data_IF_169737504440
#
_entry.id   IF_169737504440
#
_cell.length_a   1.000
_cell.length_b   1.000
_cell.length_c   1.000
_cell.angle_alpha   90.00
_cell.angle_beta   90.00
_cell.angle_gamma   90.00
#
_symmetry.space_group_name_H-M   'P 1'
#
loop_
_entity.id
_entity.type
_entity.pdbx_description
1 polymer ?
#
# COMPACT_ATOMS: atom_id res chain seq x y z
N UNK A 1 -30.07 -40.21 -13.63
CA UNK A 1 -30.19 -39.24 -12.12
C UNK A 1 -29.82 -39.87 -11.33
N UNK A 2 -28.68 -38.77 -10.74
CA UNK A 2 -28.29 -38.96 -9.37
C UNK A 2 -27.92 -37.22 -9.21
N UNK A 3 -28.96 -36.53 -8.71
CA UNK A 3 -29.20 -35.43 -8.50
C UNK A 3 -28.00 -35.14 -6.99
N UNK A 4 -26.81 -35.27 -6.90
CA UNK A 4 -25.98 -34.99 -6.04
C UNK A 4 -26.17 -33.44 -5.47
N UNK A 5 -27.32 -33.08 -4.94
CA UNK A 5 -27.54 -32.21 -3.86
C UNK A 5 -26.08 -31.97 -3.11
N UNK A 6 -25.64 -31.40 -3.28
CA UNK A 6 -24.66 -31.00 -1.85
C UNK A 6 -25.11 -29.86 -1.45
N UNK A 7 -26.30 -30.55 -0.83
CA UNK A 7 -26.27 -29.44 0.53
C UNK A 7 -25.62 -29.34 1.19
N UNK A 8 -25.43 -27.62 1.89
CA UNK A 8 -24.13 -27.42 2.20
C UNK A 8 -24.80 -26.54 4.02
N UNK A 9 -25.07 -27.61 4.47
CA UNK A 9 -25.86 -27.85 6.29
C UNK A 9 -24.56 -28.07 6.96
N UNK A 10 -23.31 -28.32 6.78
CA UNK A 10 -22.54 -29.17 7.57
C UNK A 10 -20.92 -27.80 7.97
N UNK A 11 -20.77 -26.48 7.50
CA UNK A 11 -20.43 -25.97 8.31
C UNK A 11 -21.25 -24.80 9.22
N UNK A 12 -22.21 -24.82 9.35
CA UNK A 12 -23.20 -24.27 10.11
C UNK A 12 -23.16 -24.36 11.51
N UNK A 13 -22.22 -25.78 11.66
CA UNK A 13 -22.20 -26.22 13.03
C UNK A 13 -21.19 -26.12 14.37
N UNK A 14 -20.53 -25.01 13.96
CA UNK A 14 -19.61 -24.26 14.87
C UNK A 14 -20.08 -22.83 14.32
N UNK A 15 -20.67 -22.80 16.29
CA UNK A 15 -21.37 -21.58 16.69
C UNK A 15 -19.98 -20.23 16.78
N UNK A 16 -19.01 -20.30 15.68
CA UNK A 16 -18.42 -19.27 15.75
C UNK A 16 -18.89 -18.29 15.00
N UNK A 17 -19.00 -16.66 15.41
CA UNK A 17 -19.82 -15.36 15.39
C UNK A 17 -18.51 -15.34 14.15
N UNK A 18 -18.02 -15.44 13.69
CA UNK A 18 -17.17 -14.69 13.12
C UNK A 18 -17.16 -13.34 12.67
N UNK A 19 -18.00 -12.36 12.55
CA UNK A 19 -18.21 -11.20 12.64
C UNK A 19 -18.14 -10.67 13.71
N UNK A 20 -18.39 -11.20 14.94
CA UNK A 20 -17.99 -10.95 16.23
C UNK A 20 -16.57 -10.64 15.97
N UNK A 21 -16.11 -11.99 16.14
CA UNK A 21 -14.43 -12.11 16.43
C UNK A 21 -13.59 -11.38 15.35
N UNK A 22 -13.98 -11.19 14.08
CA UNK A 22 -13.55 -10.21 13.17
C UNK A 22 -13.29 -8.41 13.78
N UNK A 23 -14.59 -8.29 14.42
CA UNK A 23 -15.13 -6.87 14.95
C UNK A 23 -14.08 -6.76 16.08
N UNK A 24 -14.08 -8.03 17.14
CA UNK A 24 -13.35 -7.73 18.25
C UNK A 24 -11.69 -7.42 17.73
N UNK A 25 -10.82 -8.28 16.68
CA UNK A 25 -9.67 -8.15 16.56
C UNK A 25 -9.24 -6.93 15.85
N UNK A 26 -10.33 -6.34 14.75
CA UNK A 26 -10.16 -5.03 14.47
C UNK A 26 -10.25 -4.40 15.33
N UNK A 27 -10.66 -3.84 16.44
CA UNK A 27 -11.04 -3.12 17.06
C UNK A 27 -8.79 -2.94 18.55
N UNK A 28 -9.15 -4.12 18.80
CA UNK A 28 -7.84 -4.85 19.59
C UNK A 28 -6.82 -4.53 18.92
N UNK A 29 -7.08 -4.56 17.26
CA UNK A 29 -5.67 -4.48 16.42
C UNK A 29 -5.08 -2.74 15.71
N UNK A 30 -6.21 -1.99 15.88
CA UNK A 30 -6.53 -0.27 15.80
C UNK A 30 -6.53 -0.09 17.80
N UNK A 31 -6.34 -0.55 18.70
CA UNK A 31 -5.78 0.31 20.04
C UNK A 31 -4.54 0.09 20.35
N UNK A 32 -3.75 -1.61 19.86
CA UNK A 32 -2.98 -1.74 19.69
C UNK A 32 -1.87 -0.38 18.55
N UNK A 33 -2.59 -0.55 17.56
CA UNK A 33 -1.75 0.47 16.56
C UNK A 33 -1.67 1.72 16.99
N UNK A 34 -2.64 2.18 17.50
CA UNK A 34 -2.72 3.52 17.97
C UNK A 34 -1.52 3.85 19.48
N UNK A 35 -1.78 2.94 20.19
CA UNK A 35 -1.11 3.07 21.27
C UNK A 35 0.64 3.00 21.05
N UNK A 36 0.87 2.39 19.75
CA UNK A 36 1.95 2.25 20.03
C UNK A 36 2.95 3.14 19.21
N UNK A 37 1.87 3.66 17.83
CA UNK A 37 1.99 4.96 17.41
C UNK A 37 2.21 6.18 18.40
N UNK A 38 1.24 6.22 19.62
CA UNK A 38 1.63 7.31 20.22
C UNK A 38 2.56 7.43 21.26
N UNK A 39 2.70 6.17 21.61
CA UNK A 39 3.95 5.65 22.35
C UNK A 39 5.76 5.97 21.86
N UNK A 40 5.71 5.67 20.54
CA UNK A 40 6.80 6.25 19.28
C UNK A 40 6.57 7.25 19.70
N UNK A 41 5.89 8.63 19.06
CA UNK A 41 5.71 9.51 18.91
C UNK A 41 6.23 10.33 20.38
N UNK A 42 5.55 9.39 21.57
CA UNK A 42 5.74 10.28 22.94
C UNK A 42 7.47 9.94 23.38
N UNK A 43 7.77 8.67 22.92
CA UNK A 43 9.47 8.67 23.24
C UNK A 43 10.74 9.00 22.02
N UNK A 44 10.06 9.40 21.00
CA UNK A 44 10.32 10.32 20.16
C UNK A 44 11.00 11.37 20.34
N UNK A 45 9.91 12.05 20.78
CA UNK A 45 9.70 13.84 21.15
C UNK A 45 10.83 13.83 22.30
N UNK A 46 11.33 13.12 23.60
CA UNK A 46 12.29 13.08 24.85
C UNK A 46 13.77 13.10 24.07
N UNK A 47 14.06 12.09 23.31
CA UNK A 47 15.37 12.36 22.78
C UNK A 47 15.43 13.40 21.67
N UNK A 48 17.19 13.92 22.06
CA UNK A 48 17.35 14.88 21.32
C UNK A 48 17.51 14.86 20.02
N UNK A 49 18.03 13.42 19.47
CA UNK A 49 18.27 13.22 18.21
C UNK A 49 17.18 12.42 18.15
N UNK A 50 15.98 12.27 18.64
CA UNK A 50 14.35 10.86 18.23
C UNK A 50 13.97 11.00 17.25
N UNK A 51 14.05 12.68 16.73
CA UNK A 51 12.84 13.10 15.96
C UNK A 51 13.67 12.09 14.59
N UNK A 52 14.62 12.25 13.98
CA UNK A 52 15.39 11.41 12.93
C UNK A 52 15.08 10.01 13.13
N UNK A 53 15.65 9.54 14.21
CA UNK A 53 15.28 7.95 14.28
C UNK A 53 13.92 7.72 14.30
N UNK A 54 12.75 8.46 14.40
CA UNK A 54 11.43 8.31 14.97
C UNK A 54 11.26 8.41 13.09
N UNK A 55 11.32 8.96 12.37
CA UNK A 55 11.37 9.42 11.17
C UNK A 55 11.56 7.98 10.11
N UNK A 56 13.04 7.40 10.35
CA UNK A 56 13.23 6.50 9.35
C UNK A 56 12.59 5.07 9.77
N UNK A 57 12.33 4.90 11.43
CA UNK A 57 11.69 3.70 11.90
C UNK A 57 10.25 3.87 11.64
N UNK A 58 9.87 4.77 11.23
CA UNK A 58 8.37 4.96 11.02
C UNK A 58 8.14 4.69 9.31
N UNK A 59 8.87 5.67 8.46
CA UNK A 59 9.03 4.94 7.03
C UNK A 59 9.30 3.55 6.38
N UNK A 60 10.24 3.11 7.02
CA UNK A 60 10.99 1.66 7.46
C UNK A 60 9.55 0.64 7.75
N UNK A 61 8.91 0.85 8.65
CA UNK A 61 7.45 0.35 9.33
C UNK A 61 6.36 0.20 7.85
N UNK A 62 6.13 1.98 7.54
CA UNK A 62 5.41 1.64 6.34
C UNK A 62 5.26 1.37 5.30
N UNK A 63 6.37 1.52 4.77
CA UNK A 63 7.10 0.55 3.27
C UNK A 63 6.97 -0.50 3.41
N UNK A 64 7.30 -1.20 4.47
CA UNK A 64 7.47 -2.66 4.82
C UNK A 64 5.39 -2.72 4.74
N UNK A 65 4.73 -2.42 5.45
CA UNK A 65 3.26 -2.56 5.35
C UNK A 65 2.94 -2.15 3.49
N UNK A 66 3.13 -1.46 3.33
CA UNK A 66 2.88 -1.35 1.32
C UNK A 66 3.23 -2.01 0.59
N UNK A 67 4.50 -2.86 1.00
CA UNK A 67 5.37 -3.88 0.37
C UNK A 67 3.84 -5.08 0.34
N UNK A 68 3.69 -5.42 1.42
CA UNK A 68 2.16 -6.09 1.77
C UNK A 68 0.91 -5.66 1.13
N UNK A 69 0.57 -4.82 1.02
CA UNK A 69 -0.43 -4.15 0.45
C UNK A 69 -0.61 -4.29 -1.16
N UNK A 70 0.85 -3.94 -1.69
CA UNK A 70 1.16 -3.69 -3.02
C UNK A 70 1.84 -5.05 -3.61
N UNK A 71 1.88 -5.94 -2.77
CA UNK A 71 2.07 -7.33 -3.36
C UNK A 71 1.36 -8.62 -3.07
N UNK A 72 0.03 -7.96 -2.29
CA UNK A 72 -1.27 -8.76 -2.62
C UNK A 72 -2.27 -7.76 -3.81
N UNK A 73 -1.69 -6.67 -4.03
CA UNK A 73 -2.54 -5.81 -5.04
C UNK A 73 -2.37 -6.26 -6.46
N UNK A 74 -0.41 -7.07 -6.85
CA UNK A 74 0.24 -7.39 -7.54
C UNK A 74 -0.68 -8.90 -7.74
N UNK A 75 -0.77 -9.56 -7.11
CA UNK A 75 -0.90 -11.10 -6.81
C UNK A 75 -2.49 -11.31 -7.55
N UNK A 76 -3.26 -10.30 -6.61
CA UNK A 76 -4.72 -10.30 -7.43
C UNK A 76 -4.66 -9.89 -8.76
N UNK A 77 -4.06 -8.48 -9.12
CA UNK A 77 -3.79 -8.28 -10.74
C UNK A 77 -3.59 -9.57 -11.76
N UNK A 78 -2.51 -10.16 -11.14
CA UNK A 78 -2.05 -11.16 -11.97
C UNK A 78 -2.63 -12.70 -12.29
N UNK A 79 -3.34 -13.12 -11.64
CA UNK A 79 -4.46 -13.91 -10.91
C UNK A 79 -5.50 -13.89 -12.11
N UNK A 80 -5.96 -12.35 -12.34
CA UNK A 80 -6.76 -12.32 -13.23
C UNK A 80 -6.55 -12.12 -14.88
N UNK A 81 -4.97 -11.64 -14.66
CA UNK A 81 -4.05 -11.88 -16.36
C UNK A 81 -4.17 -13.10 -16.32
N UNK A 82 -3.44 -14.18 -15.69
CA UNK A 82 -3.28 -15.32 -16.02
C UNK A 82 -4.17 -16.13 -16.33
N UNK A 83 -5.74 -15.64 -15.89
CA UNK A 83 -7.07 -16.46 -15.77
C UNK A 83 -6.80 -17.82 -15.00
N UNK A 84 -6.52 -17.28 -13.89
CA UNK A 84 -5.76 -18.60 -13.33
C UNK A 84 -6.83 -19.38 -12.08
N UNK A 85 -7.30 -20.80 -12.30
CA UNK A 85 -8.22 -21.22 -11.78
C UNK A 85 -7.97 -21.55 -10.21
N UNK A 86 -7.10 -21.85 -10.02
CA UNK A 86 -6.60 -23.03 -8.91
C UNK A 86 -6.47 -21.72 -7.36
N UNK A 87 -6.37 -20.21 -7.62
CA UNK A 87 -6.18 -19.71 -7.11
C UNK A 87 -7.63 -18.44 -6.30
N UNK A 88 -8.34 -19.47 -6.19
CA UNK A 88 -10.23 -19.15 -6.38
C UNK A 88 -10.52 -18.90 -4.34
N UNK A 89 -9.53 -19.53 -3.98
CA UNK A 89 -9.69 -19.09 -2.47
C UNK A 89 -8.36 -18.42 -2.02
N UNK A 90 -7.45 -18.34 -2.23
CA UNK A 90 -6.34 -17.30 -2.00
C UNK A 90 -6.21 -16.07 -1.86
N UNK A 91 -7.28 -15.60 -3.19
CA UNK A 91 -7.80 -14.27 -3.89
C UNK A 91 -8.46 -13.85 -3.18
N UNK A 92 -9.53 -14.10 -2.40
CA UNK A 92 -10.17 -13.14 -1.23
C UNK A 92 -9.35 -12.81 -0.45
N UNK A 93 -8.58 -13.40 0.51
CA UNK A 93 -7.50 -12.77 1.04
C UNK A 93 -6.92 -11.75 0.76
N UNK A 94 -6.54 -11.61 -0.61
CA UNK A 94 -5.00 -10.99 -1.03
C UNK A 94 -6.04 -9.69 -1.22
N UNK A 95 -7.30 -9.97 -2.35
CA UNK A 95 -8.35 -8.41 -2.57
C UNK A 95 -8.67 -7.90 -0.85
N UNK A 96 -8.95 -8.54 0.17
CA UNK A 96 -8.80 -7.88 1.55
C UNK A 96 -7.13 -7.19 2.19
N UNK A 97 -6.02 -8.00 1.40
CA UNK A 97 -5.23 -7.45 2.03
C UNK A 97 -4.69 -6.64 1.60
N UNK A 98 -4.63 -6.14 0.07
CA UNK A 98 -4.73 -5.17 -0.75
C UNK A 98 -5.94 -4.13 -0.51
N UNK A 99 -7.15 -4.43 -0.04
CA UNK A 99 -8.60 -3.45 0.69
C UNK A 99 -7.60 -2.29 1.62
N UNK A 100 -6.39 -2.69 2.41
CA UNK A 100 -5.48 -1.64 3.03
C UNK A 100 -5.28 -0.90 2.57
N UNK A 101 -4.37 -0.59 1.51
CA UNK A 101 -4.00 0.64 1.19
C UNK A 101 -4.34 2.11 1.16
N UNK A 102 -6.11 1.95 1.41
CA UNK A 102 -6.78 3.72 1.44
C UNK A 102 -6.24 4.10 2.84
N UNK A 103 -5.57 2.91 3.75
CA UNK A 103 -5.15 3.58 5.66
C UNK A 103 -4.18 3.86 5.25
N UNK A 104 -3.08 3.15 4.43
CA UNK A 104 -1.68 3.78 4.45
C UNK A 104 -1.53 5.05 3.47
N UNK A 105 -2.38 5.96 2.85
CA UNK A 105 -2.86 7.12 2.85
C UNK A 105 -2.97 7.68 4.03
N UNK A 106 -3.45 7.54 4.68
CA UNK A 106 -3.60 8.84 6.15
C UNK A 106 -2.60 8.48 6.85
N UNK A 107 -1.59 6.76 6.97
CA UNK A 107 -0.37 6.85 7.80
C UNK A 107 0.71 7.64 6.79
N UNK A 108 0.55 7.67 5.44
CA UNK A 108 1.58 8.82 5.18
C UNK A 108 1.70 10.04 5.50
N UNK A 109 0.83 10.45 5.56
CA UNK A 109 0.37 11.71 6.22
C UNK A 109 1.73 12.61 7.12
N UNK A 110 1.84 12.04 8.34
CA UNK A 110 3.26 12.46 9.12
C UNK A 110 4.70 12.46 8.16
N UNK A 111 4.52 11.62 7.36
CA UNK A 111 5.87 11.96 6.22
C UNK A 111 5.80 13.12 5.47
N UNK A 112 4.93 13.49 4.85
CA UNK A 112 4.36 14.78 4.06
C UNK A 112 4.41 15.92 4.82
N UNK A 113 3.81 15.75 5.82
CA UNK A 113 3.60 17.28 7.02
C UNK A 113 5.43 17.37 7.80
N UNK A 114 6.31 16.45 7.81
CA UNK A 114 7.55 16.72 8.04
C UNK A 114 8.50 17.57 7.04
N UNK A 115 8.40 17.20 5.60
CA UNK A 115 8.86 17.24 4.52
C UNK A 115 8.02 18.82 4.17
N UNK A 116 6.78 19.30 4.31
CA UNK A 116 6.38 20.53 4.33
C UNK A 116 6.84 21.67 5.48
N UNK A 117 7.35 21.39 6.23
CA UNK A 117 7.95 21.56 7.28
C UNK A 117 9.17 21.73 7.18
N UNK A 118 9.65 21.83 6.37
CA UNK A 118 11.43 21.92 5.65
C UNK A 118 12.24 20.84 6.57
N UNK A 119 11.70 19.74 7.27
CA UNK A 119 12.71 19.08 7.93
C UNK A 119 13.85 17.95 6.91
N UNK A 120 14.86 18.42 6.48
CA UNK A 120 15.71 17.24 6.30
C UNK A 120 16.05 15.94 6.67
N UNK A 121 15.82 15.92 8.13
CA UNK A 121 16.12 14.59 8.60
C UNK A 121 16.13 12.88 7.99
N UNK A 122 14.74 13.32 6.72
CA UNK A 122 14.13 11.98 6.10
C UNK A 122 14.68 11.78 4.74
N UNK A 123 14.95 13.43 4.16
CA UNK A 123 15.22 13.27 2.36
C UNK A 123 16.66 14.60 2.79
N UNK A 124 17.42 14.04 2.24
CA UNK A 124 18.18 15.96 2.12
C UNK A 124 17.91 16.36 1.33
N UNK A 125 17.41 16.45 0.01
CA UNK A 125 17.35 17.28 -1.05
C UNK A 125 16.03 17.76 -0.54
N UNK A 126 15.23 17.95 0.61
CA UNK A 126 14.41 19.24 0.89
C UNK A 126 15.41 20.09 1.94
N UNK A 127 16.25 20.10 2.25
CA UNK A 127 17.16 20.79 2.51
C UNK A 127 17.51 22.24 1.71
N UNK A 128 17.21 23.08 1.03
CA UNK A 128 17.48 23.98 0.00
C UNK A 128 19.23 24.64 0.04
N UNK A 129 20.04 24.64 0.94
CA UNK A 129 20.98 24.86 1.39
C UNK A 129 22.14 24.10 1.09
N UNK A 130 21.91 22.44 1.41
CA UNK A 130 22.71 21.58 0.95
C UNK A 130 22.35 21.27 -0.77
N UNK A 131 21.41 21.57 -1.38
CA UNK A 131 21.11 21.57 -2.60
C UNK A 131 21.75 22.60 -2.85
N UNK A 132 21.95 23.78 -2.64
CA UNK A 132 22.46 24.80 -3.88
C UNK A 132 24.11 24.40 -3.63
N UNK A 133 24.61 23.95 -2.62
CA UNK A 133 26.48 23.33 -2.66
C UNK A 133 26.30 22.38 -3.22
N UNK A 134 25.45 21.30 -3.36
CA UNK A 134 25.64 19.65 -4.45
C UNK A 134 25.14 20.36 -6.02
N UNK A 135 25.88 19.67 -7.03
CA UNK A 135 26.02 19.85 -8.24
C UNK A 135 24.79 18.86 -8.65
N UNK A 136 24.95 17.72 -8.14
CA UNK A 136 24.04 16.79 -8.35
C UNK A 136 22.52 16.66 -8.21
N UNK A 137 22.42 17.51 -6.69
CA UNK A 137 21.34 17.52 -5.73
C UNK A 137 20.84 18.65 -6.61
N UNK A 138 21.26 19.86 -7.69
CA UNK A 138 21.06 21.04 -8.29
C UNK A 138 20.45 19.73 -9.52
N UNK A 139 21.12 19.20 -10.25
CA UNK A 139 20.57 18.61 -11.42
C UNK A 139 19.15 17.29 -11.06
N UNK A 140 18.86 17.39 -10.00
CA UNK A 140 17.56 16.25 -9.73
C UNK A 140 16.30 17.36 -9.24
N UNK A 141 16.53 18.36 -8.76
CA UNK A 141 15.77 19.57 -8.38
C UNK A 141 14.40 19.32 -9.24
N UNK A 142 14.30 18.92 -10.41
CA UNK A 142 13.41 18.58 -11.68
C UNK A 142 12.53 17.73 -11.17
N UNK A 143 13.02 16.48 -10.73
CA UNK A 143 12.49 15.65 -10.23
C UNK A 143 11.98 15.46 -8.54
N UNK A 144 13.19 15.64 -7.63
CA UNK A 144 13.32 15.81 -6.28
C UNK A 144 13.04 17.44 -6.28
N UNK A 145 11.79 17.45 -5.99
CA UNK A 145 11.36 18.70 -4.80
C UNK A 145 9.98 18.14 -4.02
N UNK A 146 9.53 18.65 -2.93
CA UNK A 146 9.02 18.70 -2.06
C UNK A 146 7.47 18.58 -2.91
N UNK A 147 6.81 19.49 -3.45
CA UNK A 147 6.06 19.90 -4.07
C UNK A 147 5.18 18.63 -5.22
N UNK A 148 6.28 18.61 -6.03
CA UNK A 148 6.18 17.33 -7.17
C UNK A 148 6.32 15.84 -6.60
N UNK A 149 7.21 16.12 -5.85
CA UNK A 149 7.05 14.49 -4.99
C UNK A 149 5.81 14.61 -4.27
N UNK A 150 5.34 15.70 -3.48
CA UNK A 150 3.81 15.06 -2.69
C UNK A 150 2.85 14.78 -4.28
N UNK A 151 2.90 15.57 -5.29
CA UNK A 151 1.94 15.12 -6.23
C UNK A 151 1.70 13.21 -6.87
N UNK A 152 3.22 13.53 -7.45
CA UNK A 152 3.04 12.12 -7.69
C UNK A 152 2.72 10.95 -6.77
N UNK A 153 3.43 11.43 -5.03
CA UNK A 153 2.61 10.08 -4.36
C UNK A 153 1.09 9.91 -4.09
N UNK A 154 0.71 10.82 -3.93
CA UNK A 154 -0.80 11.57 -4.17
C UNK A 154 -1.46 10.24 -5.52
N UNK A 155 -0.97 10.34 -6.89
CA UNK A 155 -0.85 9.76 -7.83
C UNK A 155 -0.77 8.33 -7.60
N UNK A 156 0.00 7.88 -6.91
CA UNK A 156 0.51 6.36 -7.06
C UNK A 156 -0.42 5.57 -5.81
N UNK A 157 -0.95 6.69 -4.43
CA UNK A 157 -2.01 6.11 -4.22
C UNK A 157 -3.08 6.11 -4.85
N UNK A 158 -3.24 6.90 -5.29
CA UNK A 158 -4.93 7.27 -5.88
C UNK A 158 -4.54 5.91 -6.90
N UNK A 159 -3.83 5.72 -7.90
CA UNK A 159 -3.72 4.10 -8.63
C UNK A 159 -4.00 3.31 -7.74
N UNK A 160 -3.16 2.82 -7.06
CA UNK A 160 -3.41 2.02 -6.00
C UNK A 160 -4.93 1.51 -5.14
N UNK A 161 -5.38 2.71 -4.49
CA UNK A 161 -6.69 2.04 -4.00
C UNK A 161 -7.64 2.50 -5.13
N UNK A 162 -7.75 2.80 -6.37
CA UNK A 162 -8.94 2.91 -6.88
C UNK A 162 -8.76 1.21 -7.70
N UNK A 163 -7.63 0.66 -7.50
CA UNK A 163 -7.40 -0.72 -8.00
C UNK A 163 -7.69 -1.82 -7.33
N UNK A 164 -7.54 -1.55 -6.03
CA UNK A 164 -7.78 -2.69 -4.78
C UNK A 164 -9.38 -2.21 -4.62
N UNK A 165 -9.80 -0.98 -4.60
CA UNK A 165 -11.67 -0.99 -4.21
C UNK A 165 -12.19 -1.51 -5.61
N UNK A 166 -10.96 -1.46 -7.01
CA UNK A 166 -12.31 -2.05 -8.15
C UNK A 166 -12.43 -3.22 -7.79
N UNK A 167 -11.27 -4.34 -8.30
CA UNK A 167 -10.74 -5.56 -7.90
C UNK A 167 -11.72 -6.39 -6.68
N UNK A 168 -11.77 -5.21 -5.59
CA UNK A 168 -12.22 -6.11 -4.31
C UNK A 168 -14.26 -5.98 -4.29
N UNK A 169 -14.61 -4.55 -4.89
CA UNK A 169 -15.52 -4.20 -5.20
C UNK A 169 -16.66 -4.83 -6.15
N UNK A 170 -15.77 -5.42 -7.76
CA UNK A 170 -16.49 -6.23 -8.74
C UNK A 170 -16.00 -7.91 -8.42
N UNK A 171 -15.40 -7.86 -7.21
CA UNK A 171 -14.96 -9.19 -7.11
C UNK A 171 -16.53 -9.96 -6.12
N UNK A 172 -16.90 -8.89 -5.24
CA UNK A 172 -18.27 -8.68 -4.03
C UNK A 172 -19.15 -9.32 -5.34
N UNK A 173 -19.24 -8.45 -5.98
CA UNK A 173 -20.90 -8.07 -6.69
C UNK A 173 -20.41 -9.17 -7.53
N UNK A 174 -19.16 -10.22 -7.88
CA UNK A 174 -20.00 -11.33 -8.82
C UNK A 174 -20.17 -12.54 -8.20
N UNK A 175 -19.92 -12.27 -6.76
CA UNK A 175 -20.41 -13.63 -6.15
C UNK A 175 -21.88 -13.69 -5.19
N UNK A 176 -21.98 -11.91 -5.60
CA UNK A 176 -23.46 -12.00 -5.43
C UNK A 176 -24.78 -12.24 -6.55
N UNK A 177 -24.05 -11.66 -7.57
CA UNK A 177 -24.94 -11.75 -9.11
C UNK A 177 -25.00 -12.94 -9.94
N UNK A 178 -23.39 -13.73 -9.54
CA UNK A 178 -23.09 -14.79 -10.62
C UNK A 178 -22.72 -14.23 -11.83
N UNK A 179 -22.69 -13.30 -12.26
CA UNK A 179 -22.54 -12.65 -14.01
C UNK A 179 -20.82 -12.96 -13.78
N UNK A 180 -20.88 -14.06 -15.33
CA UNK A 180 -19.63 -14.15 -15.77
C UNK A 180 -18.96 -12.77 -16.47
N UNK A 181 -20.13 -11.81 -16.91
CA UNK A 181 -18.96 -10.73 -17.53
C UNK A 181 -17.84 -9.80 -16.62
N UNK A 182 -18.30 -9.92 -15.92
CA UNK A 182 -17.24 -9.34 -14.57
C UNK A 182 -16.40 -9.73 -14.76
N UNK A 183 -16.18 -11.26 -14.51
CA UNK A 183 -14.46 -11.38 -14.75
C UNK A 183 -13.84 -11.67 -15.98
N UNK A 184 -14.66 -11.59 -16.93
CA UNK A 184 -14.25 -11.08 -18.31
C UNK A 184 -13.88 -9.78 -18.49
N UNK A 185 -14.37 -8.78 -17.86
CA UNK A 185 -13.88 -7.37 -17.50
C UNK A 185 -12.82 -7.57 -17.34
N UNK A 186 -12.17 -7.85 -15.67
CA UNK A 186 -11.62 -7.90 -15.02
C UNK A 186 -10.12 -8.32 -15.46
N UNK A 187 -10.52 -9.13 -15.93
CA UNK A 187 -9.59 -9.91 -17.29
C UNK A 187 -8.90 -8.83 -18.23
N UNK A 188 -9.80 -8.35 -18.93
CA UNK A 188 -9.39 -7.54 -19.48
C UNK A 188 -8.63 -6.26 -19.37
N UNK A 189 -9.00 -5.40 -17.89
CA UNK A 189 -8.30 -4.57 -16.98
C UNK A 189 -7.16 -4.76 -16.48
N UNK A 190 -6.55 -6.31 -16.06
CA UNK A 190 -5.92 -6.58 -15.74
C UNK A 190 -4.80 -6.08 -16.12
N UNK A 191 -4.45 -6.53 -17.86
CA UNK A 191 -3.03 -6.17 -18.69
C UNK A 191 -2.51 -4.94 -18.32
N UNK A 192 -3.28 -3.48 -18.89
CA UNK A 192 -3.24 -2.39 -18.59
C UNK A 192 -2.81 -1.79 -17.08
N UNK A 193 -3.61 -2.29 -16.17
CA UNK A 193 -3.67 -2.39 -14.65
C UNK A 193 -2.28 -2.52 -14.44
N UNK A 194 -1.86 -4.14 -14.87
CA UNK A 194 -0.57 -5.01 -14.54
C UNK A 194 0.67 -3.44 -15.15
N UNK A 195 0.22 -2.82 -16.18
CA UNK A 195 1.50 -2.34 -16.80
C UNK A 195 1.24 -1.01 -15.66
N UNK A 196 0.35 -0.19 -15.64
CA UNK A 196 0.29 0.96 -14.50
C UNK A 196 0.70 0.39 -12.76
N UNK A 197 0.67 -0.60 -12.69
CA UNK A 197 0.99 -1.20 -11.36
C UNK A 197 2.56 -0.93 -11.44
N UNK A 198 3.06 -1.50 -12.49
CA UNK A 198 4.36 -1.64 -12.57
C UNK A 198 5.51 -0.39 -12.32
N UNK A 199 4.73 0.29 -13.48
CA UNK A 199 5.40 1.97 -13.62
C UNK A 199 5.17 2.74 -12.19
N UNK A 200 4.05 2.57 -11.75
CA UNK A 200 3.92 3.25 -10.30
C UNK A 200 4.74 2.72 -8.96
N UNK A 201 4.66 1.12 -9.15
CA UNK A 201 5.45 1.05 -7.59
C UNK A 201 6.96 1.40 -8.40
N UNK A 202 7.21 1.10 -9.43
CA UNK A 202 8.62 1.57 -9.98
C UNK A 202 9.29 2.60 -9.27
N UNK A 203 8.69 4.39 -9.83
CA UNK A 203 8.59 5.52 -9.28
C UNK A 203 8.47 5.83 -7.85
N UNK A 204 7.70 5.24 -7.34
CA UNK A 204 7.52 4.48 -5.65
C UNK A 204 8.45 4.29 -5.08
N UNK A 205 9.25 3.43 -5.16
CA UNK A 205 10.63 2.95 -5.08
C UNK A 205 11.52 3.51 -5.03
N UNK A 206 11.97 4.59 -6.09
CA UNK A 206 12.62 5.29 -6.34
C UNK A 206 12.45 6.60 -5.31
N UNK A 207 11.16 7.38 -5.52
CA UNK A 207 10.93 8.42 -4.85
C UNK A 207 10.88 7.75 -3.17
N UNK A 208 10.35 6.89 -2.74
CA UNK A 208 10.45 6.69 -0.67
C UNK A 208 11.67 6.23 -0.87
N UNK A 209 12.17 5.32 -1.51
CA UNK A 209 13.39 4.90 -0.77
C UNK A 209 15.05 4.82 -1.66
N UNK A 210 14.89 4.82 -2.50
CA UNK A 210 16.24 5.42 -3.50
C UNK A 210 16.83 6.86 -2.85
N UNK A 211 15.66 7.69 -3.22
CA UNK A 211 15.80 8.88 -2.70
C UNK A 211 16.30 9.37 -1.35
N UNK A 212 16.57 8.56 -0.33
CA UNK A 212 16.87 9.10 0.76
C UNK A 212 18.32 8.75 0.88
N UNK A 213 19.08 8.04 -0.20
CA UNK A 213 20.38 8.41 -0.73
C UNK A 213 20.08 8.60 -2.38
N UNK A 214 20.63 10.59 -2.69
CA UNK A 214 19.91 10.73 -3.94
C UNK A 214 21.75 10.53 -4.65
N UNK A 215 22.92 10.52 -4.12
CA UNK A 215 24.15 10.24 -4.99
C UNK A 215 23.59 8.71 -5.15
N UNK A 216 22.95 7.86 -4.73
CA UNK A 216 23.01 6.66 -6.11
C UNK A 216 21.85 6.45 -6.75
N UNK A 217 22.34 5.22 -7.31
CA UNK A 217 20.95 5.19 -8.21
C UNK A 217 21.58 3.62 -8.92
N UNK A 218 20.25 3.31 -9.12
CA UNK A 218 19.94 1.32 -9.51
C UNK A 218 18.22 1.41 -10.34
N UNK A 219 19.04 1.03 -11.25
CA UNK A 219 17.36 0.83 -12.59
C UNK A 219 16.72 -0.72 -11.83
N UNK A 220 17.13 -1.34 -11.17
CA UNK A 220 16.84 -2.87 -10.88
C UNK A 220 15.97 -2.63 -9.72
N UNK A 221 16.12 -1.52 -8.81
CA UNK A 221 15.78 -1.51 -7.52
C UNK A 221 14.14 -1.21 -7.46
N UNK A 222 13.54 -0.51 -8.45
CA UNK A 222 12.11 -0.35 -8.30
C UNK A 222 11.56 -1.53 -9.16
#
# INVERSE_FOLDING_TARGET
MSEHSMQAPALAKEGLNMDALAGQLLRLGTVVGVLGLTAAAFLGMQRGDGGAQLLHSYLLALVYFLSLGLGALFFVTLQYLTRAGWSVVVRRIAEVLASSLPLLVVLFVPVLVSMLRGSSQLYIWVDKALVAQDELLRGKQAYLNVPFFAARLGVYFVIWTMMSRHYLKQSVRQDQSGDLTITARLQSLSAPGMALFALSTTFAAIDLLMSLHPHWYSTIFG
#
